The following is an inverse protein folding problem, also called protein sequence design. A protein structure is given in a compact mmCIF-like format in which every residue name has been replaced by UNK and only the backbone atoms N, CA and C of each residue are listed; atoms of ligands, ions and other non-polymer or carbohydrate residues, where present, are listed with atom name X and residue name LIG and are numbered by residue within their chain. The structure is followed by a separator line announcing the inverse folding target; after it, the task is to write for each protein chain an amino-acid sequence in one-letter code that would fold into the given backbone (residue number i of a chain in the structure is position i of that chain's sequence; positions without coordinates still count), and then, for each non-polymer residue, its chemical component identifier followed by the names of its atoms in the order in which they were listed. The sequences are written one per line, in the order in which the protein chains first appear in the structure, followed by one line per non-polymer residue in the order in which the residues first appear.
data_IF_968487364103
#
_entry.id   IF_968487364103
#
_cell.length_a   1.000
_cell.length_b   1.000
_cell.length_c   1.000
_cell.angle_alpha   90.00
_cell.angle_beta   90.00
_cell.angle_gamma   90.00
#
_symmetry.space_group_name_H-M   'P 1'
#
loop_
_entity.id
_entity.type
_entity.pdbx_description
1 polymer ?
#
# COMPACT_ATOMS: atom_id res chain seq x y z
N UNK A 1 17.95 -9.78 8.94
CA UNK A 1 17.84 -10.23 7.47
C UNK A 1 16.94 -10.13 6.79
N UNK A 2 16.95 -9.58 6.09
CA UNK A 2 15.60 -8.60 5.28
C UNK A 2 15.08 -9.98 4.38
N UNK A 3 14.36 -10.53 4.50
CA UNK A 3 13.57 -11.34 4.03
C UNK A 3 13.35 -11.46 2.26
N UNK A 4 13.89 -12.36 1.56
CA UNK A 4 13.50 -12.28 0.01
C UNK A 4 12.27 -12.47 0.07
N UNK A 5 11.56 -12.05 -0.62
CA UNK A 5 10.16 -11.79 -1.04
C UNK A 5 9.39 -11.81 -2.18
N UNK A 6 8.31 -12.23 -2.72
CA UNK A 6 7.91 -12.31 -4.31
C UNK A 6 6.83 -10.92 -4.20
N UNK A 7 6.83 -9.88 -4.72
CA UNK A 7 6.10 -8.56 -4.78
C UNK A 7 4.75 -9.16 -5.28
N UNK A 8 3.65 -8.59 -4.95
CA UNK A 8 2.55 -8.40 -5.73
C UNK A 8 1.85 -9.47 -5.57
N UNK A 9 2.27 -10.39 -4.74
CA UNK A 9 1.58 -11.57 -4.56
C UNK A 9 0.80 -12.19 -3.38
N UNK A 10 1.04 -11.27 -2.44
CA UNK A 10 0.49 -11.47 -1.31
C UNK A 10 -0.95 -11.81 -0.77
N UNK A 11 -1.34 -10.55 -0.24
CA UNK A 11 -3.45 -10.84 0.43
C UNK A 11 -4.00 -9.61 -0.95
N UNK A 12 -4.82 -10.29 -1.56
CA UNK A 12 -5.55 -9.54 -2.41
C UNK A 12 -5.76 -8.11 -1.58
N UNK A 13 -5.77 -7.24 -2.88
CA UNK A 13 -6.15 -5.86 -2.52
C UNK A 13 -7.57 -5.86 -1.76
N UNK A 14 -8.31 -5.80 -2.46
CA UNK A 14 -9.78 -5.63 -1.87
C UNK A 14 -9.99 -5.65 0.12
N UNK A 15 -9.48 -7.80 0.24
CA UNK A 15 -8.86 -8.54 1.54
C UNK A 15 -8.33 -7.14 2.46
N UNK A 16 -7.21 -6.82 1.97
CA UNK A 16 -6.18 -5.81 2.81
C UNK A 16 -6.99 -4.46 2.95
N UNK A 17 -7.60 -3.85 1.98
CA UNK A 17 -8.56 -2.69 2.50
C UNK A 17 -9.52 -2.79 3.33
N UNK A 18 -9.97 -3.97 3.10
CA UNK A 18 -11.40 -4.23 3.99
C UNK A 18 -10.76 -4.62 5.48
N UNK A 19 -10.21 -5.19 5.36
CA UNK A 19 -9.19 -5.45 6.63
C UNK A 19 -8.88 -3.71 7.27
N UNK A 20 -8.27 -3.01 6.69
CA UNK A 20 -7.67 -1.62 7.47
C UNK A 20 -9.31 -0.61 7.09
N UNK A 21 -10.07 -0.52 6.64
CA UNK A 21 -11.14 -0.04 6.81
C UNK A 21 -11.99 -1.01 8.30
N UNK A 22 -11.90 -2.34 8.37
CA UNK A 22 -12.49 -2.27 9.59
C UNK A 22 -11.95 -2.19 11.35
N UNK A 23 -10.36 -2.14 10.85
CA UNK A 23 -9.77 -1.34 12.03
C UNK A 23 -10.33 -0.05 12.38
N UNK A 24 -10.10 0.58 11.16
CA UNK A 24 -10.58 2.28 11.65
C UNK A 24 -11.90 2.27 12.19
N UNK A 25 -12.98 1.55 11.93
CA UNK A 25 -14.31 0.98 12.20
C UNK A 25 -14.00 1.14 13.92
N UNK A 26 -13.29 -0.17 14.11
CA UNK A 26 -13.24 -0.54 15.32
C UNK A 26 -12.46 0.55 16.65
N UNK A 27 -11.57 1.23 15.91
CA UNK A 27 -10.99 2.66 16.63
C UNK A 27 -11.63 3.64 16.94
N UNK A 28 -12.50 3.83 15.89
CA UNK A 28 -13.84 4.63 16.13
C UNK A 28 -14.83 4.59 16.98
N UNK A 29 -15.21 3.13 17.35
CA UNK A 29 -16.04 2.48 17.93
C UNK A 29 -15.24 2.31 19.71
N UNK A 30 -14.45 2.45 19.68
CA UNK A 30 -13.41 2.21 20.86
C UNK A 30 -13.41 3.30 21.75
N UNK A 31 -13.07 4.62 21.22
CA UNK A 31 -13.06 5.95 21.28
C UNK A 31 -14.34 6.18 21.93
N UNK A 32 -15.48 5.89 21.63
CA UNK A 32 -16.45 6.57 22.27
C UNK A 32 -17.08 5.47 23.20
N UNK A 33 -16.47 4.49 23.29
CA UNK A 33 -17.28 4.05 24.94
C UNK A 33 -15.90 4.71 25.63
N UNK A 34 -14.93 5.72 25.81
CA UNK A 34 -13.80 6.43 26.51
C UNK A 34 -14.51 7.40 26.98
N UNK A 35 -15.94 7.22 27.06
CA UNK A 35 -17.03 8.36 27.92
C UNK A 35 -17.12 9.87 27.51
N UNK A 36 -17.41 10.76 28.39
CA UNK A 36 -18.17 11.88 26.90
C UNK A 36 -16.94 12.99 26.67
N UNK A 37 -17.36 13.35 25.40
CA UNK A 37 -16.57 13.72 24.64
C UNK A 37 -17.20 14.77 23.60
N UNK A 38 -16.66 16.43 23.75
CA UNK A 38 -17.75 17.07 22.88
C UNK A 38 -17.68 17.10 21.72
N UNK A 39 -18.76 17.55 20.69
CA UNK A 39 -18.44 16.98 19.26
C UNK A 39 -17.36 17.86 18.78
N UNK A 40 -16.52 18.94 19.31
CA UNK A 40 -15.33 19.37 18.43
C UNK A 40 -13.97 18.20 19.29
N UNK A 41 -14.11 17.77 19.97
CA UNK A 41 -13.03 16.57 20.42
C UNK A 41 -13.75 15.34 19.76
N UNK A 42 -14.63 15.47 19.63
CA UNK A 42 -14.61 14.24 18.86
C UNK A 42 -14.56 14.02 17.11
N UNK A 43 -14.84 15.70 16.62
CA UNK A 43 -14.26 15.42 15.13
C UNK A 43 -12.52 15.39 14.81
N UNK A 44 -11.95 15.91 16.22
CA UNK A 44 -10.26 15.48 15.91
C UNK A 44 -9.99 14.42 16.23
N UNK A 45 -10.67 13.01 16.85
CA UNK A 45 -10.64 11.83 16.75
C UNK A 45 -10.31 11.20 15.59
N UNK A 46 -12.06 12.00 14.91
CA UNK A 46 -12.07 11.29 13.60
C UNK A 46 -11.13 11.64 12.27
N UNK A 47 -10.79 12.75 12.74
CA UNK A 47 -9.35 12.97 11.72
C UNK A 47 -8.05 12.01 12.32
N UNK A 48 -7.93 12.05 13.51
CA UNK A 48 -6.87 11.08 13.89
C UNK A 48 -6.75 9.57 13.48
N UNK A 49 -7.87 9.26 13.63
CA UNK A 49 -8.51 8.01 12.73
C UNK A 49 -7.90 7.97 11.44
N UNK A 50 -8.52 8.78 11.10
CA UNK A 50 -8.71 8.74 9.25
C UNK A 50 -6.98 8.52 8.97
N UNK A 51 -6.31 9.26 9.56
CA UNK A 51 -4.95 9.68 9.39
C UNK A 51 -3.72 8.85 9.34
N UNK A 52 -4.26 8.11 10.66
CA UNK A 52 -3.78 6.68 11.22
C UNK A 52 -3.97 5.60 10.18
N UNK A 53 -5.26 5.43 9.51
CA UNK A 53 -5.31 4.10 8.47
C UNK A 53 -5.50 4.89 7.12
N UNK A 54 -5.39 5.77 6.72
CA UNK A 54 -5.06 6.02 5.21
C UNK A 54 -4.27 5.63 4.59
N UNK A 55 -4.23 5.18 3.35
CA UNK A 55 -3.15 4.13 2.97
C UNK A 55 -2.28 5.41 1.95
N UNK A 56 -1.18 5.38 2.09
CA UNK A 56 -0.14 6.05 0.84
C UNK A 56 0.14 5.46 0.00
N UNK A 57 -0.49 5.66 -1.22
CA UNK A 57 0.02 4.71 -2.59
C UNK A 57 1.07 4.57 -2.99
N UNK A 58 1.73 3.18 -3.56
CA UNK A 58 3.14 2.92 -3.64
C UNK A 58 3.42 3.64 -5.04
N UNK A 59 4.75 4.19 -5.15
CA UNK A 59 5.52 4.97 -6.19
C UNK A 59 6.40 4.90 -6.26
N UNK A 60 7.06 4.29 -7.28
CA UNK A 60 8.51 4.23 -7.50
C UNK A 60 9.35 5.22 -8.61
N UNK A 61 10.18 5.87 -8.42
CA UNK A 61 11.13 6.77 -9.28
C UNK A 61 11.83 5.74 -10.05
N UNK A 62 11.33 5.45 -11.30
CA UNK A 62 11.76 4.81 -11.76
C UNK A 62 13.45 5.73 -12.87
N UNK A 63 13.29 6.83 -12.55
CA UNK A 63 14.92 7.81 -13.48
C UNK A 63 15.81 7.47 -12.51
N UNK A 64 15.72 6.83 -11.20
CA UNK A 64 16.82 6.60 -9.67
C UNK A 64 17.37 5.40 -9.93
N UNK A 65 16.84 4.46 -10.85
CA UNK A 65 17.48 2.92 -10.84
C UNK A 65 18.69 3.04 -11.30
N UNK A 66 19.46 2.12 -10.04
CA UNK A 66 20.33 1.98 -10.37
C UNK A 66 20.96 0.21 -10.60
N UNK A 67 21.94 0.36 -11.51
CA UNK A 67 22.02 -1.16 -11.85
C UNK A 67 23.62 -1.26 -11.58
N UNK A 68 23.84 -2.33 -11.06
CA UNK A 68 25.11 -3.35 -10.37
C UNK A 68 25.75 -4.42 -11.19
N UNK A 69 26.31 -4.63 -12.17
CA UNK A 69 26.98 -6.09 -12.56
C UNK A 69 27.64 -7.02 -11.32
N UNK A 70 26.99 -7.62 -11.46
CA UNK A 70 28.18 -8.66 -10.96
C UNK A 70 28.19 -10.12 -11.20
N UNK A 71 29.49 -11.22 -11.18
CA UNK A 71 29.87 -12.28 -12.23
C UNK A 71 28.35 -13.21 -12.40
N UNK A 72 27.93 -13.07 -13.76
CA UNK A 72 26.51 -13.81 -13.88
C UNK A 72 25.05 -13.11 -13.54
N UNK A 73 25.20 -12.20 -13.33
CA UNK A 73 23.47 -11.81 -12.52
C UNK A 73 23.92 -9.42 -12.44
N UNK A 74 22.88 -9.36 -13.02
CA UNK A 74 22.28 -8.01 -13.12
C UNK A 74 21.60 -7.99 -11.83
N UNK A 75 21.66 -6.66 -11.03
CA UNK A 75 21.44 -6.19 -10.02
C UNK A 75 20.71 -4.71 -10.26
N UNK A 76 19.37 -5.00 -10.13
CA UNK A 76 18.55 -3.17 -10.16
C UNK A 76 18.27 -3.04 -8.67
N UNK A 77 18.37 -1.45 -8.09
CA UNK A 77 18.15 -1.58 -7.36
C UNK A 77 16.96 0.11 -7.69
N UNK A 78 15.76 -0.07 -7.07
CA UNK A 78 14.48 0.95 -7.62
C UNK A 78 13.65 1.68 -6.98
N UNK A 79 13.96 3.09 -6.20
CA UNK A 79 13.80 3.24 -5.23
C UNK A 79 12.03 3.53 -5.03
N UNK A 80 11.61 3.69 -4.13
CA UNK A 80 9.72 3.60 -4.29
C UNK A 80 9.34 4.61 -2.53
N UNK A 81 8.41 5.26 -2.81
CA UNK A 81 7.73 5.78 -1.49
C UNK A 81 6.42 5.90 -1.58
N UNK A 82 6.00 6.05 -0.20
CA UNK A 82 4.31 5.33 0.56
C UNK A 82 4.52 4.10 1.16
N UNK A 83 3.34 3.39 1.05
CA UNK A 83 3.59 2.33 1.78
C UNK A 83 3.64 1.11 1.83
N UNK A 84 4.97 0.65 2.07
CA UNK A 84 5.66 -0.33 1.30
C UNK A 84 5.28 -2.00 1.89
N UNK A 85 3.87 -1.61 2.56
CA UNK A 85 3.10 -3.30 2.93
C UNK A 85 2.52 -3.20 1.38
N UNK A 86 2.38 -2.42 0.49
CA UNK A 86 1.55 -2.82 -0.90
C UNK A 86 2.40 -3.66 -1.66
N UNK A 87 3.87 -3.30 -1.66
CA UNK A 87 4.88 -4.71 -2.11
C UNK A 87 4.21 -6.24 -2.03
N UNK A 88 3.51 -6.05 -0.87
CA UNK A 88 2.88 -7.70 -0.55
C UNK A 88 1.62 -7.85 -0.94
N UNK A 89 0.76 -6.67 -1.36
CA UNK A 89 -0.66 -6.23 -1.93
C UNK A 89 -1.02 -7.36 -3.25
N UNK A 90 -1.81 -8.10 -3.48
CA UNK A 90 -2.13 -8.88 -4.86
C UNK A 90 -3.14 -7.76 -5.03
N UNK A 91 -2.99 -7.06 -6.60
CA UNK A 91 -4.15 -6.58 -7.19
C UNK A 91 -5.35 -7.76 -7.30
N UNK A 92 -6.72 -7.12 -7.21
CA UNK A 92 -8.07 -7.96 -7.39
C UNK A 92 -8.08 -8.49 -8.71
N UNK A 93 -7.56 -7.68 -9.95
CA UNK A 93 -8.07 -7.86 -11.50
C UNK A 93 -7.59 -7.97 -12.41
N UNK A 94 -6.06 -7.62 -11.98
CA UNK A 94 -5.15 -8.18 -12.95
C UNK A 94 -4.06 -8.76 -12.69
N UNK A 95 -2.95 -10.04 -13.22
CA UNK A 95 -2.08 -10.93 -12.27
C UNK A 95 -0.96 -10.37 -11.73
N UNK A 96 -0.66 -10.48 -10.97
CA UNK A 96 0.42 -9.86 -9.84
C UNK A 96 1.41 -10.65 -10.58
N UNK A 97 2.88 -9.69 -10.61
CA UNK A 97 4.39 -9.82 -11.09
C UNK A 97 4.87 -11.01 -10.00
N UNK A 98 5.38 -12.05 -10.47
CA UNK A 98 5.98 -12.59 -9.29
C UNK A 98 7.80 -12.56 -9.47
N UNK A 99 7.80 -11.65 -9.52
CA UNK A 99 9.38 -10.57 -9.09
C UNK A 99 10.03 -11.15 -7.26
N UNK A 100 10.77 -12.14 -7.44
CA UNK A 100 11.18 -12.08 -5.99
C UNK A 100 12.61 -10.98 -5.91
N UNK A 101 11.78 -10.05 -4.86
CA UNK A 101 13.00 -8.86 -4.14
C UNK A 101 12.95 -8.77 -2.91
N UNK A 102 14.50 -8.06 -2.46
CA UNK A 102 14.68 -7.94 -1.47
C UNK A 102 14.12 -6.43 -0.97
N UNK A 103 13.70 -5.96 0.01
CA UNK A 103 13.37 -4.53 0.24
C UNK A 103 14.21 -4.51 1.47
N UNK A 104 15.31 -3.07 1.10
CA UNK A 104 15.99 -2.64 1.78
C UNK A 104 15.82 -0.96 1.86
N UNK A 105 15.06 -0.69 3.42
CA UNK A 105 14.64 0.59 3.52
C UNK A 105 14.41 1.25 2.28
N UNK A 106 14.09 2.20 1.59
CA UNK A 106 12.38 2.54 0.33
C UNK A 106 13.33 2.34 -1.10
N UNK A 107 13.91 1.36 -1.31
CA UNK A 107 14.07 0.59 -2.40
C UNK A 107 13.93 -1.25 -2.28
N UNK A 108 13.55 -1.27 -3.61
CA UNK A 108 13.27 -2.84 -4.03
C UNK A 108 14.45 -3.42 -4.69
N UNK A 109 15.45 -4.17 -4.42
CA UNK A 109 16.29 -5.04 -5.19
C UNK A 109 15.98 -5.86 -5.95
N UNK A 110 16.41 -6.21 -6.93
CA UNK A 110 16.09 -7.58 -7.93
C UNK A 110 16.92 -7.51 -8.75
N UNK A 111 16.80 -8.88 -9.39
CA UNK A 111 18.11 -9.54 -10.02
C UNK A 111 17.67 -10.03 -11.40
N UNK A 112 18.59 -10.14 -12.75
CA UNK A 112 18.46 -10.85 -13.96
C UNK A 112 19.53 -11.33 -14.26
N UNK A 113 19.34 -12.52 -14.45
CA UNK A 113 20.36 -13.66 -14.66
C UNK A 113 21.31 -13.59 -15.94
N UNK A 114 22.09 -13.30 -16.07
CA UNK A 114 22.99 -12.78 -16.97
C UNK A 114 22.91 -14.04 -18.25
N UNK A 115 22.95 -15.37 -17.47
CA UNK A 115 23.04 -16.50 -18.32
C UNK A 115 21.97 -17.13 -18.96
N UNK A 116 20.89 -16.16 -18.38
CA UNK A 116 19.44 -16.33 -19.46
C UNK A 116 19.10 -15.84 -20.64
N UNK A 117 19.92 -14.77 -21.00
CA UNK A 117 19.92 -13.82 -21.71
C UNK A 117 21.48 -13.82 -22.98
N UNK A 118 21.11 -13.68 -24.13
CA UNK A 118 22.17 -13.85 -25.20
C UNK A 118 23.00 -12.70 -25.70
N UNK A 119 22.47 -11.48 -25.33
CA UNK A 119 22.97 -10.01 -25.24
C UNK A 119 22.69 -9.20 -24.51
N UNK A 120 23.10 -7.50 -24.44
CA UNK A 120 22.33 -6.66 -23.74
C UNK A 120 21.43 -6.13 -24.19
N UNK A 121 20.97 -6.10 -25.08
CA UNK A 121 19.66 -5.87 -26.11
C UNK A 121 18.47 -6.84 -24.86
N UNK A 122 18.53 -7.68 -25.52
CA UNK A 122 17.49 -8.38 -24.74
C UNK A 122 17.18 -8.26 -22.96
N UNK A 123 18.42 -7.94 -22.37
CA UNK A 123 18.32 -7.81 -20.91
C UNK A 123 17.97 -6.04 -20.71
N UNK A 124 18.15 -5.56 -21.71
CA UNK A 124 17.35 -3.82 -21.58
C UNK A 124 15.73 -4.46 -21.74
N UNK A 125 14.97 -4.95 -22.89
CA UNK A 125 13.76 -4.97 -23.32
C UNK A 125 12.85 -6.02 -22.02
N UNK A 126 14.09 -6.64 -21.22
CA UNK A 126 13.35 -7.55 -20.12
C UNK A 126 13.12 -6.81 -18.91
N UNK A 127 14.12 -5.91 -18.69
CA UNK A 127 13.75 -4.64 -17.43
C UNK A 127 13.12 -3.64 -17.87
N UNK A 128 12.83 -3.17 -18.77
CA UNK A 128 11.58 -2.88 -19.70
C UNK A 128 10.08 -3.02 -19.36
N UNK A 129 10.34 -4.57 -19.37
CA UNK A 129 8.97 -5.31 -19.43
C UNK A 129 8.41 -5.41 -18.48
N UNK A 130 9.58 -5.42 -17.10
CA UNK A 130 9.46 -5.74 -15.59
C UNK A 130 8.81 -4.64 -15.26
N UNK A 131 9.90 -3.56 -15.53
CA UNK A 131 9.30 -1.69 -15.10
C UNK A 131 7.66 -1.63 -15.54
N UNK A 132 7.10 -1.64 -16.69
CA UNK A 132 6.05 -1.33 -17.13
C UNK A 132 5.23 -2.23 -16.44
N UNK A 133 5.34 -3.62 -16.37
CA UNK A 133 4.27 -4.31 -15.44
C UNK A 133 4.52 -3.91 -13.88
N UNK A 134 5.49 -3.43 -13.48
CA UNK A 134 5.62 -2.79 -11.83
C UNK A 134 4.96 -1.28 -11.74
N UNK A 135 4.85 -0.99 -13.06
CA UNK A 135 3.76 0.19 -13.40
C UNK A 135 2.57 0.35 -13.73
N UNK A 136 1.98 -0.44 -14.04
CA UNK A 136 0.68 -1.39 -14.63
C UNK A 136 0.17 -1.80 -13.00
N UNK A 137 0.74 -2.26 -12.32
CA UNK A 137 0.24 -2.72 -11.27
C UNK A 137 0.09 -2.14 -10.29
N UNK A 138 1.23 -0.75 -10.03
CA UNK A 138 1.32 0.54 -9.06
C UNK A 138 0.42 1.86 -9.48
N UNK A 139 -0.29 1.75 -10.72
CA UNK A 139 -1.44 2.15 -11.07
C UNK A 139 -2.76 1.88 -10.65
N UNK A 140 -2.89 0.22 -10.64
CA UNK A 140 -4.25 -0.15 -10.81
C UNK A 140 -4.57 0.04 -9.22
N UNK A 141 -3.64 -0.24 -8.19
CA UNK A 141 -3.30 -0.39 -6.59
C UNK A 141 -3.75 0.98 -6.41
N UNK A 142 -3.18 2.12 -6.54
CA UNK A 142 -3.47 3.22 -6.85
C UNK A 142 -4.84 3.90 -6.80
N UNK A 143 -5.81 3.43 -7.59
CA UNK A 143 -6.96 3.68 -7.47
C UNK A 143 -7.77 3.45 -6.61
N UNK A 144 -7.88 1.41 -6.36
CA UNK A 144 -8.58 1.06 -5.51
C UNK A 144 -7.98 1.78 -4.17
N UNK A 145 -6.85 2.50 -3.59
CA UNK A 145 -6.26 3.23 -2.64
C UNK A 145 -7.07 4.33 -2.52
N UNK A 146 -7.14 5.43 -3.29
CA UNK A 146 -7.48 6.91 -3.58
C UNK A 146 -9.45 6.20 -3.32
N UNK A 147 -9.89 5.16 -4.33
CA UNK A 147 -10.96 5.19 -3.57
C UNK A 147 -11.46 5.07 -2.01
N UNK A 148 -10.54 4.01 -1.66
CA UNK A 148 -10.58 3.61 -0.13
C UNK A 148 -10.41 4.68 0.69
N UNK A 149 -9.34 5.62 0.83
CA UNK A 149 -9.24 6.77 1.77
C UNK A 149 -9.94 7.43 1.59
N UNK A 150 -10.98 7.78 0.29
CA UNK A 150 -12.36 8.64 0.25
C UNK A 150 -13.65 7.65 1.04
N UNK A 151 -14.09 6.46 0.86
CA UNK A 151 -14.93 5.89 1.35
C UNK A 151 -14.66 5.79 2.86
N UNK A 152 -13.39 5.86 3.24
CA UNK A 152 -12.96 5.65 4.54
C UNK A 152 -13.13 7.16 5.34
N UNK A 153 -12.97 7.84 4.36
CA UNK A 153 -13.51 9.59 5.32
C UNK A 153 -14.99 9.59 5.14
N UNK A 154 -15.60 9.15 4.30
CA UNK A 154 -17.04 9.47 4.03
C UNK A 154 -17.90 8.51 5.39
N UNK A 155 -16.97 7.19 5.18
CA UNK A 155 -17.56 6.50 6.16
C UNK A 155 -17.37 6.59 7.77
N UNK A 156 -16.46 7.39 8.70
CA UNK A 156 -15.75 7.48 9.80
C UNK A 156 -17.00 8.67 9.98
N UNK A 157 -17.22 9.55 9.07
CA UNK A 157 -17.57 11.06 9.00
C UNK A 157 -19.36 10.71 9.40
N UNK A 158 -19.82 9.56 8.80
CA UNK A 158 -21.13 9.05 9.09
C UNK A 158 -21.62 8.52 10.25
N UNK A 159 -20.14 7.58 10.23
CA UNK A 159 -19.99 7.09 11.88
C UNK A 159 -20.15 7.87 13.08
N UNK A 160 -19.74 8.81 12.79
CA UNK A 160 -19.02 9.84 14.44
C UNK A 160 -20.49 10.31 14.15
N UNK A 161 -21.81 10.94 13.15
CA UNK A 161 -22.97 11.66 13.65
C UNK A 161 -23.57 10.83 14.27
N UNK A 162 -23.53 9.63 13.44
CA UNK A 162 -24.56 8.22 14.32
C UNK A 162 -24.06 8.24 16.14
N UNK A 163 -22.71 8.44 16.30
CA UNK A 163 -22.55 7.77 17.55
C UNK A 163 -22.30 8.59 18.44
N UNK A 164 -21.98 9.77 17.93
CA UNK A 164 -22.20 11.09 18.69
C UNK A 164 -23.91 11.13 19.28
N UNK A 165 -24.95 10.94 18.25
CA UNK A 165 -26.39 11.50 18.15
C UNK A 165 -26.63 10.17 19.53
N UNK A 166 -26.08 8.85 19.40
CA UNK A 166 -26.27 7.73 20.64
C UNK A 166 -26.04 8.51 22.26
N UNK A 167 -24.79 9.14 21.88
CA UNK A 167 -23.86 9.56 23.17
C UNK A 167 -25.09 10.63 23.87
N UNK A 168 -25.16 11.47 22.99
CA UNK A 168 -26.23 12.82 23.50
C UNK A 168 -27.51 12.90 23.80
N UNK A 169 -27.93 11.28 23.35
CA UNK A 169 -29.53 10.77 24.11
C UNK A 169 -29.32 10.25 25.09
N UNK A 170 -28.25 9.14 25.40
CA UNK A 170 -28.42 8.43 26.69
C UNK A 170 -27.86 9.26 27.33
N UNK A 171 -27.61 10.65 27.80
CA UNK A 171 -27.23 11.64 28.58
C UNK A 171 -28.40 12.71 29.06
N UNK A 172 -29.73 12.51 28.64
CA UNK A 172 -30.83 12.91 28.63
C UNK A 172 -31.84 12.34 29.83
#
# INVERSE_FOLDING_TARGET
MEDRFVIFTGTICSTYLNRMRDYAMRDLENETKKGKTNFLKFSKIVEKIYNENKIESLNFSYDEIRKIEEKNRIIFSLPFSGSGELLKVSPDTIDGLKLPVMRKEEEIIFSLKETEFKDEHEIKEELINLLTKINEICSFLKKEIENYNKDLANMLKEKSVELYEKISFRTW
#
